data_IF_782729712782
#
_entry.id   IF_782729712782
#
_cell.length_a   1.000
_cell.length_b   1.000
_cell.length_c   1.000
_cell.angle_alpha   90.00
_cell.angle_beta   90.00
_cell.angle_gamma   90.00
#
_symmetry.space_group_name_H-M   'P 1'
#
loop_
_entity.id
_entity.type
_entity.pdbx_description
1 polymer ?
#
# COMPACT_ATOMS: atom_id res chain seq x y z
N UNK A 1 8.94 5.84 -2.95
CA UNK A 1 9.67 4.66 -4.11
C UNK A 1 8.82 3.79 -5.20
N UNK A 2 7.80 3.70 -4.55
CA UNK A 2 7.31 2.04 -5.19
C UNK A 2 6.55 2.76 -6.33
N UNK A 3 5.88 3.50 -6.53
CA UNK A 3 5.88 4.19 -8.08
C UNK A 3 6.45 4.55 -8.55
N UNK A 4 7.90 4.58 -9.00
CA UNK A 4 9.11 4.93 -9.46
C UNK A 4 9.48 3.33 -10.28
N UNK A 5 9.83 2.75 -8.97
CA UNK A 5 9.60 0.99 -9.45
C UNK A 5 9.03 0.83 -10.45
N UNK A 6 7.31 0.36 -10.19
CA UNK A 6 6.42 0.04 -10.89
C UNK A 6 6.53 0.78 -12.04
N UNK A 7 6.83 1.98 -12.44
CA UNK A 7 6.86 2.77 -13.81
C UNK A 7 8.10 2.10 -14.36
N UNK A 8 9.28 1.98 -13.56
CA UNK A 8 10.29 1.20 -14.62
C UNK A 8 10.25 0.34 -14.87
N UNK A 9 9.82 -0.77 -14.20
CA UNK A 9 9.20 -2.18 -14.31
C UNK A 9 8.14 -2.07 -15.83
N UNK A 10 7.11 -1.42 -15.56
CA UNK A 10 6.09 -1.21 -16.62
C UNK A 10 6.74 -0.57 -17.88
N UNK A 11 7.62 0.18 -18.10
CA UNK A 11 8.53 1.27 -19.15
C UNK A 11 9.74 -0.38 -19.61
N UNK A 12 10.31 -1.33 -19.09
CA UNK A 12 11.37 -1.91 -18.90
C UNK A 12 12.32 -1.43 -18.75
N UNK A 13 12.54 -0.68 -18.11
CA UNK A 13 13.69 -0.11 -17.85
C UNK A 13 14.42 -0.37 -16.92
N UNK A 14 14.16 -1.55 -16.23
CA UNK A 14 14.92 -1.70 -15.31
C UNK A 14 15.30 -3.34 -15.58
N UNK A 15 16.15 -3.06 -15.72
CA UNK A 15 17.66 -4.58 -15.93
C UNK A 15 17.55 -5.38 -15.42
N UNK A 16 17.68 -5.27 -14.04
CA UNK A 16 17.60 -6.00 -12.43
C UNK A 16 16.51 -5.92 -11.73
N UNK A 17 14.94 -6.13 -11.72
CA UNK A 17 13.74 -6.36 -10.82
C UNK A 17 14.45 -6.34 -9.55
N UNK A 18 15.03 -7.96 -9.45
CA UNK A 18 14.75 -8.80 -8.30
C UNK A 18 16.16 -7.67 -7.30
N UNK A 19 17.58 -7.39 -7.99
CA UNK A 19 18.51 -6.48 -7.43
C UNK A 19 17.94 -5.08 -6.63
N UNK A 20 17.11 -4.06 -7.56
CA UNK A 20 16.41 -3.00 -7.06
C UNK A 20 15.53 -3.61 -5.96
N UNK A 21 14.64 -4.10 -6.65
CA UNK A 21 13.59 -4.78 -5.10
C UNK A 21 14.66 -5.10 -3.76
N UNK A 22 15.62 -5.70 -3.88
CA UNK A 22 16.26 -6.05 -2.70
C UNK A 22 17.45 -5.13 -2.15
N UNK A 23 17.75 -3.89 -2.75
CA UNK A 23 18.10 -2.91 -2.37
C UNK A 23 17.27 -1.90 -1.73
N UNK A 24 15.94 -2.04 -2.29
CA UNK A 24 15.09 -0.46 -1.58
C UNK A 24 13.55 -1.00 -1.06
N UNK A 25 13.30 -2.44 -1.28
CA UNK A 25 12.32 -3.02 -0.36
C UNK A 25 11.46 -2.46 0.62
N UNK A 26 12.29 -2.17 2.06
CA UNK A 26 12.39 -1.85 3.35
C UNK A 26 11.91 0.19 2.78
N UNK A 27 12.53 0.67 1.79
CA UNK A 27 12.26 2.00 2.07
C UNK A 27 10.83 2.23 0.40
N UNK A 28 10.53 1.33 -0.23
CA UNK A 28 9.41 1.13 -0.78
C UNK A 28 8.46 1.03 -0.26
N UNK A 29 8.29 -0.09 1.03
CA UNK A 29 7.39 -0.42 1.69
C UNK A 29 6.59 -0.18 2.85
N UNK A 30 6.20 1.29 2.66
CA UNK A 30 5.85 1.92 3.74
C UNK A 30 4.09 2.51 3.92
N UNK A 31 3.87 2.09 2.85
CA UNK A 31 2.02 2.40 2.47
C UNK A 31 1.01 1.84 3.60
N UNK A 32 1.52 0.67 3.73
CA UNK A 32 0.83 -0.22 5.03
C UNK A 32 1.08 0.57 6.35
N UNK A 33 2.30 1.18 6.50
CA UNK A 33 2.18 2.27 8.04
C UNK A 33 2.06 3.36 7.64
N UNK A 34 1.76 3.80 6.62
CA UNK A 34 0.88 4.78 6.38
C UNK A 34 -0.46 5.43 6.42
N UNK A 35 -1.25 3.70 5.94
CA UNK A 35 -2.63 3.68 6.13
C UNK A 35 -3.12 3.60 7.46
N UNK A 36 -2.13 3.04 8.09
CA UNK A 36 -2.59 2.73 9.24
C UNK A 36 -2.27 3.30 10.59
N UNK A 37 -1.35 4.68 10.45
CA UNK A 37 -1.17 5.59 10.93
C UNK A 37 -2.10 6.19 11.79
N UNK A 38 -2.21 6.24 13.15
CA UNK A 38 -3.65 7.00 13.90
C UNK A 38 -4.49 5.80 14.30
N UNK A 39 -4.46 4.75 13.65
CA UNK A 39 -5.61 3.84 13.96
C UNK A 39 -5.10 2.78 15.06
N UNK A 40 -6.39 2.15 15.98
CA UNK A 40 -6.78 1.01 17.08
C UNK A 40 -6.89 0.19 16.12
N UNK A 41 -7.51 0.03 15.22
CA UNK A 41 -9.13 -1.24 14.92
C UNK A 41 -8.02 -2.18 13.88
N UNK A 42 -7.04 -2.24 13.60
CA UNK A 42 -6.40 -2.86 12.83
C UNK A 42 -6.04 -4.35 13.48
N UNK A 43 -6.28 -5.50 12.81
CA UNK A 43 -5.87 -6.80 13.37
C UNK A 43 -4.57 -6.66 14.10
N UNK A 44 -4.43 -7.14 15.46
CA UNK A 44 -3.36 -7.41 15.90
C UNK A 44 -2.43 -8.05 15.01
N UNK A 45 -2.51 -9.34 14.88
CA UNK A 45 -2.64 -10.64 13.74
C UNK A 45 -1.70 -10.34 12.44
N UNK A 46 -1.80 -8.68 11.95
CA UNK A 46 -1.16 -8.12 11.18
C UNK A 46 -0.21 -7.11 11.48
N UNK A 47 -0.30 -6.82 13.12
CA UNK A 47 0.93 -5.49 13.50
C UNK A 47 1.81 -6.32 13.64
N UNK A 48 2.19 -7.74 14.59
CA UNK A 48 3.41 -8.20 15.34
C UNK A 48 3.70 -9.15 14.04
N UNK A 49 4.90 -8.71 14.02
CA UNK A 49 6.35 -9.42 13.58
C UNK A 49 6.71 -10.97 13.84
N UNK A 50 5.59 -11.22 14.72
CA UNK A 50 6.29 -12.67 15.64
C UNK A 50 4.81 -13.90 15.60
N UNK A 51 4.69 -13.74 14.65
CA UNK A 51 4.06 -15.63 13.61
C UNK A 51 4.89 -15.87 12.92
N UNK A 52 5.40 -17.27 13.03
CA UNK A 52 6.27 -18.09 11.68
C UNK A 52 5.72 -17.95 10.37
N UNK A 53 5.88 -16.46 9.67
CA UNK A 53 5.40 -16.13 8.86
C UNK A 53 6.26 -15.40 7.69
N UNK A 54 6.61 -16.45 6.85
CA UNK A 54 8.15 -16.35 6.29
C UNK A 54 8.35 -14.77 5.82
N UNK A 55 7.27 -13.83 5.78
CA UNK A 55 8.02 -12.28 5.19
C UNK A 55 7.13 -11.20 6.17
N UNK A 56 7.00 -10.12 6.30
CA UNK A 56 6.79 -8.56 7.33
C UNK A 56 5.19 -8.31 6.27
N UNK A 57 4.22 -8.10 7.34
CA UNK A 57 2.82 -7.61 6.40
C UNK A 57 3.08 -6.32 5.17
N UNK A 58 3.67 -5.45 5.97
CA UNK A 58 4.02 -4.39 4.81
C UNK A 58 4.90 -4.39 3.58
N UNK A 59 5.64 -5.50 3.52
CA UNK A 59 6.39 -6.08 2.54
C UNK A 59 5.54 -7.01 1.63
N UNK A 60 4.24 -7.31 2.01
CA UNK A 60 3.66 -8.18 1.20
C UNK A 60 2.22 -7.37 0.87
N UNK A 61 2.11 -6.79 1.51
CA UNK A 61 1.04 -5.48 1.03
C UNK A 61 1.42 -4.85 -0.03
N UNK A 62 2.56 -4.24 -0.12
CA UNK A 62 3.73 -3.97 -1.32
C UNK A 62 3.42 -4.68 -2.00
N UNK A 63 3.69 -5.40 -2.35
CA UNK A 63 4.03 -6.51 -3.20
C UNK A 63 2.74 -6.29 -4.00
N UNK A 64 1.77 -7.08 -2.82
CA UNK A 64 -0.20 -7.20 -3.67
C UNK A 64 0.12 -5.85 -4.32
N UNK A 65 0.32 -4.50 -3.76
CA UNK A 65 -0.06 -3.58 -4.55
C UNK A 65 0.69 -3.41 -5.73
N UNK A 66 1.94 -3.84 -5.99
CA UNK A 66 2.38 -3.44 -7.05
C UNK A 66 1.99 -4.91 -8.03
N UNK A 67 1.56 -5.54 -7.66
CA UNK A 67 0.50 -6.56 -8.62
C UNK A 67 -0.56 -6.62 -9.26
N UNK A 68 -1.14 -5.36 -8.15
CA UNK A 68 -2.51 -4.87 -9.11
C UNK A 68 -1.86 -3.45 -9.49
N UNK A 69 -1.14 -2.88 -9.22
CA UNK A 69 -0.78 -2.00 -10.33
C UNK A 69 -0.19 -2.42 -11.71
N UNK A 70 -0.04 -3.61 -11.76
CA UNK A 70 0.80 -4.25 -12.88
C UNK A 70 -0.29 -5.14 -14.11
N UNK A 71 -1.27 -5.42 -13.11
CA UNK A 71 -2.29 -5.90 -13.80
C UNK A 71 -3.22 -5.94 -15.58
N UNK A 72 -2.75 -4.69 -15.68
CA UNK A 72 -2.67 -3.87 -16.82
C UNK A 72 -1.93 -4.31 -18.16
N UNK A 73 -0.50 -5.06 -17.82
CA UNK A 73 0.61 -5.15 -18.23
C UNK A 73 0.18 -6.95 -18.94
N UNK A 74 -0.75 -7.65 -18.27
CA UNK A 74 -0.44 -9.01 -18.40
C UNK A 74 1.00 -9.58 -18.03
N UNK A 75 1.31 -9.17 -17.08
CA UNK A 75 2.86 -9.38 -16.55
C UNK A 75 2.88 -9.54 -14.99
N UNK A 76 3.03 -10.62 -15.00
CA UNK A 76 2.99 -11.27 -13.16
C UNK A 76 4.40 -10.66 -12.55
N UNK A 77 4.46 -10.98 -10.93
CA UNK A 77 5.85 -10.74 -10.61
C UNK A 77 6.96 -12.15 -10.39
N UNK A 78 6.22 -12.79 -10.55
CA UNK A 78 6.74 -14.48 -10.87
C UNK A 78 7.48 -14.49 -11.84
N UNK A 79 7.08 -13.79 -13.41
CA UNK A 79 7.90 -13.21 -14.70
C UNK A 79 8.78 -12.60 -14.30
N UNK A 80 8.71 -11.49 -13.68
CA UNK A 80 9.78 -10.35 -13.24
C UNK A 80 10.83 -10.71 -12.17
N UNK A 81 10.54 -12.28 -11.78
CA UNK A 81 11.43 -12.61 -10.65
C UNK A 81 11.40 -12.28 -9.51
N UNK A 82 10.42 -11.66 -9.12
CA UNK A 82 10.18 -10.64 -7.67
C UNK A 82 9.40 -11.97 -7.14
N UNK A 83 9.04 -11.58 -5.43
CA UNK A 83 8.52 -12.33 -4.75
C UNK A 83 6.52 -11.84 -5.15
N UNK A 84 6.17 -13.33 -5.02
CA UNK A 84 4.58 -12.89 -4.37
C UNK A 84 3.81 -12.61 -3.62
N UNK A 85 2.82 -11.81 -3.48
CA UNK A 85 1.84 -12.02 -2.42
C UNK A 85 1.31 -13.29 -2.12
N UNK A 86 1.65 -13.12 -0.03
CA UNK A 86 1.44 -13.93 -0.01
C UNK A 86 -0.31 -14.04 0.70
N UNK A 87 -0.84 -13.12 0.54
CA UNK A 87 -2.08 -12.42 0.83
C UNK A 87 -2.99 -11.87 -0.01
N UNK A 88 -4.27 -12.08 0.05
CA UNK A 88 -5.15 -11.37 -0.70
C UNK A 88 -5.47 -10.16 0.25
N UNK A 89 -5.19 -8.75 -0.31
CA UNK A 89 -5.27 -7.50 0.65
C UNK A 89 -6.46 -6.75 0.08
N UNK A 90 -6.96 -7.31 -0.78
CA UNK A 90 -7.98 -6.70 -1.96
C UNK A 90 -9.10 -6.05 -0.61
N UNK A 91 -9.66 -6.58 -0.04
CA UNK A 91 -11.12 -6.94 0.86
C UNK A 91 -10.50 -5.28 2.30
N UNK A 92 -9.56 -5.86 2.85
CA UNK A 92 -8.51 -4.37 3.55
C UNK A 92 -8.09 -3.21 2.93
N UNK A 93 -7.88 -3.59 1.78
CA UNK A 93 -7.80 -2.26 1.03
C UNK A 93 -8.68 -1.43 0.88
N UNK A 94 -9.40 -1.47 0.27
CA UNK A 94 -10.99 -1.48 0.05
C UNK A 94 -11.70 -0.37 1.19
N UNK A 95 -11.63 -1.89 2.27
CA UNK A 95 -11.99 -0.95 3.34
C UNK A 95 -11.62 0.39 4.25
N UNK A 96 -9.75 0.40 3.91
CA UNK A 96 -8.70 1.33 4.34
C UNK A 96 -8.94 2.77 3.35
N UNK A 97 -9.36 2.46 2.55
CA UNK A 97 -9.25 3.53 1.28
C UNK A 97 -10.73 3.91 1.46
N UNK A 98 -12.09 3.59 1.54
CA UNK A 98 -13.25 3.99 1.57
C UNK A 98 -13.53 4.85 3.19
N UNK A 99 -12.64 4.29 4.47
CA UNK A 99 -12.66 5.24 5.73
C UNK A 99 -11.83 6.45 5.43
N UNK A 100 -10.52 6.10 4.41
CA UNK A 100 -10.03 7.52 4.57
C UNK A 100 -10.64 8.64 3.51
N UNK A 101 -11.33 8.47 2.74
CA UNK A 101 -12.31 9.29 1.97
C UNK A 101 -13.28 9.73 2.60
N UNK A 102 -13.86 8.70 3.71
CA UNK A 102 -15.20 9.46 4.48
C UNK A 102 -14.26 10.16 5.60
N UNK A 103 -13.49 10.06 6.40
CA UNK A 103 -12.60 10.79 7.00
C UNK A 103 -12.30 12.44 6.26
N UNK A 104 -11.55 12.30 5.04
CA UNK A 104 -11.47 13.58 4.71
C UNK A 104 -12.60 14.15 4.03
N UNK A 105 -13.90 13.24 3.70
CA UNK A 105 -15.70 14.14 3.55
C UNK A 105 -16.08 14.77 5.19
N UNK A 106 -15.66 14.29 6.02
CA UNK A 106 -15.90 14.62 7.50
C UNK A 106 -15.50 16.26 8.39
N UNK A 107 -13.69 16.27 7.58
CA UNK A 107 -12.83 17.23 7.78
C UNK A 107 -13.88 18.32 6.71
N UNK A 108 -13.48 18.10 5.40
CA UNK A 108 -14.22 19.10 4.92
C UNK A 108 -15.64 19.55 5.08
N UNK A 109 -16.38 18.61 5.71
CA UNK A 109 -17.95 19.11 6.35
C UNK A 109 -17.50 20.13 7.69
N UNK A 110 -16.86 19.50 8.37
CA UNK A 110 -16.62 20.14 9.66
C UNK A 110 -16.37 21.62 9.58
N UNK A 111 -14.87 22.15 8.38
CA UNK A 111 -14.15 23.07 8.17
C UNK A 111 -15.72 24.01 7.51
N UNK A 112 -16.20 23.55 6.81
CA UNK A 112 -17.17 24.12 5.87
C UNK A 112 -18.19 24.93 6.42
N UNK A 113 -18.62 24.24 8.09
CA UNK A 113 -19.53 24.38 8.67
C UNK A 113 -19.04 25.55 9.61
N UNK A 114 -18.15 25.29 10.41
CA UNK A 114 -16.91 26.38 11.16
C UNK A 114 -17.36 27.55 10.45
N UNK A 115 -17.09 27.64 8.64
CA UNK A 115 -16.43 28.99 7.76
C UNK A 115 -18.05 29.55 8.16
N UNK A 116 -19.19 28.72 7.89
CA UNK A 116 -20.46 29.34 7.85
C UNK A 116 -21.02 30.12 8.89
N UNK A 117 -20.18 29.26 10.53
CA UNK A 117 -21.17 30.18 11.35
C UNK A 117 -19.87 31.26 11.84
N UNK A 118 -18.88 30.94 11.71
CA UNK A 118 -17.45 32.52 11.70
C UNK A 118 -18.32 32.96 10.62
N UNK A 119 -19.13 33.94 9.91
CA UNK A 119 -19.47 34.28 8.85
C UNK A 119 -20.87 35.22 9.37
N UNK A 120 -21.62 34.76 9.96
CA UNK A 120 -22.42 35.18 10.75
C UNK A 120 -22.60 35.86 12.30
#
# INVERSE_FOLDING_TARGET
MRTLFVIGLRVKQIGDPVAIWDSFKDAMCDDLARKLDGRDDFPVDLREPDSDVARPPHIDYDLWKIEDDMADQHVTLEELRLPVPLWDWSALDHALTLQAANNSFREKADAKREQLNADQ
#
